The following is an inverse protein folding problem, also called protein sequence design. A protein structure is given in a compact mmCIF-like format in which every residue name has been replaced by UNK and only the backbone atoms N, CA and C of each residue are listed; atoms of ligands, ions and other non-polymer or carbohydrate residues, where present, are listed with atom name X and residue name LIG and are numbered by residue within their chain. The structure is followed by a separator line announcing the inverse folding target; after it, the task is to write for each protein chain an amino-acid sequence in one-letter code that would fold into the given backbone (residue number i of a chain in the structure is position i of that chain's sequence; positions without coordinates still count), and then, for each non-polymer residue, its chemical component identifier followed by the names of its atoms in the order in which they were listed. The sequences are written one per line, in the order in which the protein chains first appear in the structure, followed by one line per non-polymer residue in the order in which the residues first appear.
data_IF_224776943172
#
_entry.id   IF_224776943172
#
_cell.length_a   1.000
_cell.length_b   1.000
_cell.length_c   1.000
_cell.angle_alpha   90.00
_cell.angle_beta   90.00
_cell.angle_gamma   90.00
#
_symmetry.space_group_name_H-M   'P 1'
#
loop_
_entity.id
_entity.type
_entity.pdbx_description
1 polymer ?
#
# COMPACT_ATOMS: atom_id res chain seq x y z
N UNK A 1 23.40 -11.21 -10.51
CA UNK A 1 23.49 -10.56 -9.39
C UNK A 1 23.68 -8.68 -10.10
N UNK A 2 24.12 -8.51 -11.32
CA UNK A 2 23.96 -7.54 -12.25
C UNK A 2 22.31 -7.03 -12.26
N UNK A 3 21.14 -8.00 -12.99
CA UNK A 3 19.66 -7.81 -12.38
C UNK A 3 19.14 -7.45 -11.78
N UNK A 4 19.66 -7.83 -10.34
CA UNK A 4 19.35 -7.53 -9.21
C UNK A 4 19.69 -5.98 -8.69
N UNK A 5 20.90 -5.42 -9.13
CA UNK A 5 21.34 -3.99 -8.70
C UNK A 5 21.01 -3.50 -9.48
N UNK A 6 20.52 -3.48 -11.00
CA UNK A 6 20.06 -2.81 -12.20
C UNK A 6 18.66 -2.22 -11.42
N UNK A 7 17.85 -3.64 -11.22
CA UNK A 7 16.59 -3.26 -10.64
C UNK A 7 16.03 -2.18 -8.97
N UNK A 8 17.33 -2.84 -8.35
CA UNK A 8 17.33 -1.72 -7.17
C UNK A 8 17.58 -0.43 -7.54
N UNK A 9 18.34 0.19 -8.50
CA UNK A 9 18.91 1.54 -9.07
C UNK A 9 17.48 2.21 -9.40
N UNK A 10 17.25 1.43 -10.46
CA UNK A 10 16.34 2.13 -11.40
C UNK A 10 14.87 2.06 -10.67
N UNK A 11 14.50 1.52 -9.38
CA UNK A 11 13.41 1.32 -8.55
C UNK A 11 13.84 3.06 -7.56
N UNK A 12 14.43 2.65 -6.91
CA UNK A 12 15.21 4.01 -5.73
C UNK A 12 15.19 5.16 -7.00
N UNK A 13 15.55 4.69 -8.38
CA UNK A 13 16.06 6.25 -8.58
C UNK A 13 14.34 6.78 -9.13
N UNK A 14 13.46 6.17 -9.66
CA UNK A 14 12.48 6.72 -10.36
C UNK A 14 11.65 7.24 -8.97
N UNK A 15 11.69 6.43 -8.23
CA UNK A 15 11.19 6.72 -6.88
C UNK A 15 11.37 8.12 -6.19
N UNK A 16 13.22 8.31 -6.05
CA UNK A 16 13.48 10.02 -6.46
C UNK A 16 12.85 10.95 -6.88
N UNK A 17 12.66 10.72 -8.10
CA UNK A 17 12.71 11.39 -9.38
C UNK A 17 10.78 11.58 -9.16
N UNK A 18 9.84 10.67 -9.05
CA UNK A 18 8.75 10.88 -8.61
C UNK A 18 8.43 12.03 -7.38
N UNK A 19 9.04 11.64 -5.80
CA UNK A 19 9.47 12.48 -5.01
C UNK A 19 9.26 14.15 -5.45
N UNK A 20 10.56 13.93 -6.32
CA UNK A 20 11.12 15.54 -6.15
C UNK A 20 10.30 16.14 -7.30
N UNK A 21 9.31 15.60 -8.42
CA UNK A 21 8.50 15.91 -9.19
C UNK A 21 7.03 16.71 -8.28
N UNK A 22 6.81 15.46 -7.54
CA UNK A 22 5.99 15.92 -6.39
C UNK A 22 5.84 17.56 -5.57
N UNK A 23 7.22 17.28 -5.40
CA UNK A 23 7.58 18.98 -4.41
C UNK A 23 7.33 19.69 -5.33
N UNK A 24 8.05 19.47 -6.49
CA UNK A 24 8.03 20.80 -7.40
C UNK A 24 7.12 21.21 -8.19
N UNK A 25 6.03 20.28 -8.62
CA UNK A 25 5.03 20.38 -9.79
C UNK A 25 3.16 20.31 -8.88
N UNK A 26 3.44 19.22 -7.90
CA UNK A 26 2.29 18.68 -8.00
C UNK A 26 1.02 19.83 -7.61
N UNK A 27 1.22 20.64 -7.02
CA UNK A 27 0.20 21.57 -6.40
C UNK A 27 0.21 22.83 -7.75
N UNK A 28 0.92 22.68 -8.66
CA UNK A 28 0.76 23.67 -10.09
C UNK A 28 -0.07 22.87 -10.94
N UNK A 29 0.21 21.58 -11.13
CA UNK A 29 -0.38 20.80 -11.78
C UNK A 29 -2.13 21.03 -11.31
N UNK A 30 -2.55 20.63 -10.15
CA UNK A 30 -3.20 20.44 -9.40
C UNK A 30 -4.22 21.48 -9.47
N UNK A 31 -3.83 22.42 -9.45
CA UNK A 31 -4.25 24.22 -9.59
C UNK A 31 -4.73 24.41 -11.20
N UNK A 32 -3.97 24.35 -11.98
CA UNK A 32 -4.15 23.91 -13.34
C UNK A 32 -5.17 23.18 -13.86
N UNK A 33 -5.20 22.21 -13.50
CA UNK A 33 -6.88 21.10 -13.64
C UNK A 33 -7.79 21.91 -13.06
N UNK A 34 -7.54 22.61 -11.75
CA UNK A 34 -8.75 23.15 -11.10
C UNK A 34 -9.27 23.88 -11.99
N UNK A 35 -8.24 25.24 -12.06
CA UNK A 35 -8.65 26.21 -12.88
C UNK A 35 -9.14 25.83 -13.92
N UNK A 36 -8.64 25.42 -15.26
CA UNK A 36 -9.53 23.88 -16.47
C UNK A 36 -11.11 23.48 -16.42
N UNK A 37 -11.25 23.68 -14.84
CA UNK A 37 -13.28 23.46 -15.05
C UNK A 37 -13.24 22.18 -13.93
N UNK A 38 -12.04 21.04 -13.74
CA UNK A 38 -12.34 20.24 -13.15
C UNK A 38 -12.05 20.33 -11.62
N UNK A 39 -13.09 18.97 -11.01
CA UNK A 39 -13.39 18.95 -10.03
C UNK A 39 -11.97 18.68 -8.77
N UNK A 40 -11.80 19.15 -7.72
CA UNK A 40 -10.84 18.88 -6.64
C UNK A 40 -10.11 17.82 -6.91
N UNK A 41 -11.04 16.93 -6.37
CA UNK A 41 -10.88 15.33 -6.18
C UNK A 41 -10.09 14.57 -7.35
N UNK A 42 -10.64 14.84 -8.68
CA UNK A 42 -10.16 14.92 -10.12
C UNK A 42 -9.01 15.23 -10.58
N UNK A 43 -8.52 16.59 -10.16
CA UNK A 43 -7.49 17.19 -10.34
C UNK A 43 -6.33 16.71 -9.28
N UNK A 44 -6.61 15.97 -8.00
CA UNK A 44 -5.55 15.90 -7.29
C UNK A 44 -5.19 14.07 -7.53
N UNK A 45 -6.37 13.10 -7.99
CA UNK A 45 -5.96 11.74 -8.92
C UNK A 45 -4.77 12.28 -9.84
N UNK A 46 -5.44 13.24 -11.02
CA UNK A 46 -5.06 13.16 -11.93
C UNK A 46 -2.92 14.01 -11.83
N UNK A 47 -3.16 14.70 -10.96
CA UNK A 47 -1.66 15.15 -10.26
C UNK A 47 -1.27 14.36 -9.96
N UNK A 48 -1.48 13.34 -9.57
CA UNK A 48 -0.68 12.23 -8.95
C UNK A 48 -0.15 11.37 -10.25
N UNK A 49 -1.18 11.18 -11.24
CA UNK A 49 -0.74 9.98 -12.40
C UNK A 49 0.49 10.74 -13.00
N UNK A 50 0.14 11.92 -13.18
CA UNK A 50 1.28 12.60 -13.79
C UNK A 50 2.48 12.65 -13.12
N UNK A 51 3.32 13.09 -11.98
CA UNK A 51 4.37 13.25 -10.83
C UNK A 51 4.75 11.80 -11.13
N UNK A 52 3.64 11.18 -10.83
CA UNK A 52 3.93 9.35 -10.84
C UNK A 52 4.41 8.75 -12.21
N UNK A 53 4.88 9.50 -12.98
CA UNK A 53 5.16 9.15 -14.65
C UNK A 53 6.84 8.20 -14.14
N UNK A 54 7.58 8.71 -14.07
CA UNK A 54 8.54 8.12 -13.51
C UNK A 54 8.25 6.51 -12.83
N UNK A 55 7.72 6.31 -12.04
CA UNK A 55 7.08 5.13 -11.80
C UNK A 55 7.01 4.18 -12.64
N UNK A 56 5.59 4.14 -13.35
CA UNK A 56 5.63 3.70 -14.83
C UNK A 56 5.93 3.24 -15.94
N UNK A 57 6.89 4.53 -16.13
CA UNK A 57 8.39 4.41 -16.74
C UNK A 57 9.58 3.13 -16.42
N UNK A 58 9.50 3.20 -15.04
CA UNK A 58 10.91 2.50 -14.66
C UNK A 58 10.38 1.28 -14.57
N UNK A 59 8.89 1.12 -14.33
CA UNK A 59 8.03 -0.39 -14.32
C UNK A 59 8.31 -0.75 -16.21
N UNK A 60 8.04 0.03 -16.94
CA UNK A 60 8.22 -0.48 -18.97
C UNK A 60 9.63 -0.91 -18.84
N UNK A 61 10.82 0.18 -18.44
CA UNK A 61 11.94 -0.65 -18.41
C UNK A 61 12.81 -1.45 -17.96
N UNK A 62 12.48 -2.37 -16.71
CA UNK A 62 12.37 -2.96 -15.90
C UNK A 62 11.45 -4.28 -16.87
N UNK A 63 10.44 -4.73 -16.85
CA UNK A 63 9.24 -5.90 -17.22
C UNK A 63 9.20 -5.95 -18.65
N UNK A 64 8.64 -4.55 -19.78
CA UNK A 64 8.23 -4.21 -20.69
C UNK A 64 6.77 -4.21 -20.43
N UNK A 65 6.12 -3.65 -21.78
CA UNK A 65 4.53 -3.49 -21.53
C UNK A 65 3.72 -4.59 -21.40
N UNK A 66 4.22 -5.93 -21.73
CA UNK A 66 3.44 -7.38 -21.99
C UNK A 66 3.09 -7.74 -20.33
N UNK A 67 3.98 -7.35 -19.14
CA UNK A 67 4.21 -7.67 -17.82
C UNK A 67 3.64 -6.54 -17.00
N UNK A 68 3.57 -5.16 -17.54
CA UNK A 68 3.46 -3.96 -16.76
C UNK A 68 2.52 -4.20 -15.89
N UNK A 69 1.31 -5.06 -15.77
CA UNK A 69 -0.07 -5.12 -15.23
C UNK A 69 0.67 -6.18 -13.68
N UNK A 70 0.61 -7.29 -14.48
CA UNK A 70 1.32 -8.12 -13.60
C UNK A 70 2.35 -7.58 -12.77
N UNK A 71 3.44 -7.21 -12.93
CA UNK A 71 4.40 -6.18 -12.21
C UNK A 71 3.93 -5.47 -10.73
N UNK A 72 3.04 -4.82 -11.08
CA UNK A 72 2.45 -4.18 -10.29
C UNK A 72 0.91 -4.53 -9.77
N UNK A 73 1.00 -6.08 -9.76
CA UNK A 73 -0.14 -6.89 -9.12
C UNK A 73 -1.69 -6.61 -9.58
N UNK A 74 -1.83 -5.65 -10.68
CA UNK A 74 -3.14 -5.16 -11.38
C UNK A 74 -4.13 -5.95 -12.00
N UNK A 75 -3.66 -7.27 -12.50
CA UNK A 75 -3.86 -8.50 -13.28
C UNK A 75 -4.71 -9.12 -12.51
N UNK A 76 -4.62 -9.02 -11.10
CA UNK A 76 -5.35 -9.65 -9.76
C UNK A 76 -6.74 -9.57 -10.00
N UNK A 77 -7.32 -10.41 -8.80
CA UNK A 77 -8.55 -10.48 -8.55
C UNK A 77 -9.07 -9.07 -7.84
N UNK A 78 -9.67 -8.08 -7.80
CA UNK A 78 -10.45 -6.95 -7.63
C UNK A 78 -11.30 -7.74 -7.01
N UNK A 79 -12.18 -8.06 -7.13
CA UNK A 79 -13.43 -9.25 -6.10
C UNK A 79 -12.94 -9.85 -4.64
N UNK A 80 -11.57 -10.48 -4.90
CA UNK A 80 -11.17 -11.49 -3.91
C UNK A 80 -10.68 -10.23 -3.10
N UNK A 81 -9.96 -8.86 -3.85
CA UNK A 81 -9.24 -7.98 -2.95
C UNK A 81 -10.73 -6.93 -1.84
N UNK A 82 -11.90 -7.00 -2.23
CA UNK A 82 -13.05 -6.58 -1.84
C UNK A 82 -13.64 -7.40 -0.75
N UNK A 83 -13.59 -8.18 -0.88
CA UNK A 83 -14.48 -9.39 -0.34
C UNK A 83 -13.47 -9.30 1.24
N UNK A 84 -12.22 -9.57 0.41
CA UNK A 84 -10.90 -10.03 2.44
C UNK A 84 -11.47 -8.79 2.89
N UNK A 85 -10.87 -7.51 2.26
CA UNK A 85 -11.16 -6.15 2.92
C UNK A 85 -12.23 -5.80 3.64
N UNK A 86 -13.13 -6.40 3.16
CA UNK A 86 -15.02 -5.79 3.70
C UNK A 86 -14.65 -6.90 4.82
N UNK A 87 -14.55 -8.43 4.75
CA UNK A 87 -14.95 -8.62 6.19
C UNK A 87 -13.86 -8.50 6.86
N UNK A 88 -12.15 -8.10 6.91
CA UNK A 88 -11.57 -7.89 8.19
C UNK A 88 -11.98 -6.10 8.72
N UNK A 89 -12.03 -5.46 7.79
CA UNK A 89 -12.91 -4.28 8.20
C UNK A 89 -14.13 -3.99 8.61
N UNK A 90 -15.23 -4.76 8.50
CA UNK A 90 -16.28 -5.03 9.12
C UNK A 90 -16.88 -4.80 9.96
N UNK A 91 -15.82 -5.32 11.69
CA UNK A 91 -16.06 -4.66 12.51
C UNK A 91 -15.13 -3.32 12.98
N UNK A 92 -15.17 -2.37 12.57
CA UNK A 92 -14.28 -1.29 12.38
C UNK A 92 -15.75 -0.77 12.36
N UNK A 93 -16.22 -0.86 10.67
CA UNK A 93 -17.69 -0.28 10.43
C UNK A 93 -18.45 -0.58 11.56
N UNK A 94 -19.27 -1.46 12.14
CA UNK A 94 -19.78 -1.76 13.07
C UNK A 94 -19.65 -0.93 14.23
N UNK A 95 -18.30 -1.45 14.85
CA UNK A 95 -17.97 -0.58 15.64
C UNK A 95 -17.91 0.95 15.93
N UNK A 96 -17.85 1.18 14.64
CA UNK A 96 -18.00 2.77 14.63
C UNK A 96 -19.08 3.31 14.59
N UNK A 97 -20.32 2.59 13.95
CA UNK A 97 -21.48 3.06 13.73
C UNK A 97 -21.76 2.97 14.83
N UNK A 98 -21.67 2.24 15.98
CA UNK A 98 -21.99 2.16 17.34
C UNK A 98 -21.29 3.08 18.38
N UNK A 99 -20.59 3.41 18.30
CA UNK A 99 -19.55 4.20 19.15
C UNK A 99 -19.03 5.64 18.90
N UNK A 100 -19.24 6.10 17.42
CA UNK A 100 -19.20 7.16 17.08
C UNK A 100 -20.27 8.24 16.45
N UNK A 101 -19.88 9.12 16.16
CA UNK A 101 -21.31 10.03 15.46
C UNK A 101 -21.21 9.82 13.84
N UNK A 102 -21.96 10.11 13.20
CA UNK A 102 -21.95 9.90 11.78
C UNK A 102 -21.38 11.25 11.30
N UNK A 103 -20.06 11.78 10.64
CA UNK A 103 -20.19 12.98 9.54
C UNK A 103 -21.27 13.29 8.98
N UNK A 104 -22.11 14.01 9.20
CA UNK A 104 -22.90 14.50 8.07
C UNK A 104 -22.16 15.62 7.23
N UNK A 105 -21.61 16.45 7.64
CA UNK A 105 -20.05 17.24 6.94
C UNK A 105 -19.55 17.00 5.61
N UNK A 106 -19.75 15.04 6.35
CA UNK A 106 -18.07 14.83 4.95
C UNK A 106 -18.44 15.18 3.55
N UNK A 107 -17.75 15.62 2.48
CA UNK A 107 -18.14 15.84 1.30
C UNK A 107 -17.61 15.23 0.77
N UNK A 108 -18.29 15.05 -0.64
CA UNK A 108 -17.83 13.69 -2.06
C UNK A 108 -16.29 14.18 -2.13
N UNK A 109 -16.02 15.17 -2.12
CA UNK A 109 -14.56 15.47 -2.10
C UNK A 109 -12.88 14.86 -1.35
N UNK A 110 -13.23 15.24 -0.03
CA UNK A 110 -12.74 14.67 1.00
C UNK A 110 -12.97 13.11 1.26
N UNK A 111 -14.15 12.41 0.96
CA UNK A 111 -14.09 10.73 0.93
C UNK A 111 -13.02 10.48 -0.28
N UNK A 112 -13.17 11.46 -1.74
CA UNK A 112 -12.50 10.59 -2.70
C UNK A 112 -11.12 11.30 -2.51
N UNK A 113 -10.74 12.28 -2.02
CA UNK A 113 -9.01 12.35 -2.12
C UNK A 113 -8.59 11.65 -0.63
N UNK A 114 -9.62 11.18 0.36
CA UNK A 114 -8.78 10.81 1.79
C UNK A 114 -9.03 9.26 1.46
N UNK A 115 -10.08 8.81 1.47
CA UNK A 115 -10.89 7.39 1.27
C UNK A 115 -9.98 6.55 -0.18
N UNK A 116 -10.03 7.14 -1.46
CA UNK A 116 -10.38 6.71 -2.58
C UNK A 116 -9.07 6.62 -3.47
N UNK A 117 -8.31 8.16 -3.24
CA UNK A 117 -7.14 8.34 -3.96
C UNK A 117 -5.71 7.73 -3.25
N UNK A 118 -6.05 8.15 -1.90
CA UNK A 118 -5.28 8.18 -1.15
C UNK A 118 -4.62 6.56 -0.84
N UNK A 119 -5.85 5.38 -0.58
CA UNK A 119 -5.74 4.20 -0.84
C UNK A 119 -5.30 3.64 -2.40
N UNK A 120 -5.46 4.13 -3.34
CA UNK A 120 -5.14 3.99 -5.11
C UNK A 120 -3.39 4.47 -4.57
N UNK A 121 -2.80 5.18 -4.86
CA UNK A 121 -1.79 5.96 -4.65
C UNK A 121 -1.23 5.30 -3.87
N UNK A 122 -1.61 5.39 -2.92
CA UNK A 122 -0.02 4.92 -1.51
C UNK A 122 -0.12 4.19 -1.91
N UNK A 123 -0.95 2.69 -2.23
CA UNK A 123 -0.57 1.01 -2.33
C UNK A 123 -0.26 1.14 -3.50
N UNK A 124 -0.41 1.39 -4.86
CA UNK A 124 0.24 1.56 -6.06
C UNK A 124 1.56 2.19 -5.68
N UNK A 125 2.19 2.97 -5.74
CA UNK A 125 3.73 3.28 -5.35
C UNK A 125 4.06 2.77 -3.97
N UNK A 126 4.07 2.94 -3.16
CA UNK A 126 4.62 2.24 -1.91
C UNK A 126 4.52 0.63 -1.83
N UNK A 127 3.57 -0.10 -2.20
CA UNK A 127 3.30 -1.32 -2.14
C UNK A 127 3.68 -2.08 -3.16
N UNK A 128 2.53 -1.47 -4.38
CA UNK A 128 3.14 -2.28 -5.83
C UNK A 128 4.52 -2.02 -6.58
N UNK A 129 4.72 -0.58 -6.33
CA UNK A 129 5.65 -0.29 -7.00
C UNK A 129 7.04 -0.41 -5.75
N UNK A 130 7.13 0.68 -4.78
CA UNK A 130 8.26 0.26 -4.45
C UNK A 130 8.73 -1.36 -3.80
N UNK A 131 7.90 -1.07 -2.83
CA UNK A 131 8.13 -2.53 -2.15
C UNK A 131 8.08 -3.53 -3.41
N UNK A 132 6.44 -3.71 -3.73
CA UNK A 132 6.81 -4.64 -5.28
C UNK A 132 8.05 -5.46 -5.95
N UNK A 133 8.57 -3.95 -6.27
CA UNK A 133 9.60 -4.01 -7.22
C UNK A 133 11.01 -4.50 -6.69
N UNK A 134 11.22 -4.28 -5.64
CA UNK A 134 12.21 -4.72 -4.22
C UNK A 134 12.27 -6.10 -4.06
N UNK A 135 10.99 -6.35 -3.35
CA UNK A 135 11.03 -7.94 -2.87
C UNK A 135 10.72 -8.40 -4.16
N UNK A 136 9.93 -8.63 -5.16
CA UNK A 136 9.50 -9.50 -6.08
C UNK A 136 10.78 -9.88 -7.00
N UNK A 137 11.30 -8.96 -7.16
CA UNK A 137 12.33 -9.42 -8.70
C UNK A 137 13.79 -9.04 -8.22
N UNK A 138 13.95 -8.88 -7.20
CA UNK A 138 15.26 -8.63 -6.92
C UNK A 138 15.36 -10.05 -5.87
N UNK A 139 16.66 -10.12 -5.06
CA UNK A 139 17.25 -10.95 -3.98
C UNK A 139 16.88 -10.99 -2.63
N UNK A 140 16.85 -8.85 -2.82
CA UNK A 140 16.20 -8.60 -1.07
C UNK A 140 14.93 -9.59 -0.92
N UNK A 141 15.21 -9.77 1.13
CA UNK A 141 14.10 -10.09 1.49
C UNK A 141 13.17 -9.22 1.77
N UNK A 142 11.82 -9.55 2.85
CA UNK A 142 11.01 -9.00 3.26
C UNK A 142 11.44 -7.83 3.79
N UNK A 143 12.36 -8.29 4.60
CA UNK A 143 13.12 -6.84 6.08
C UNK A 143 13.40 -5.71 5.14
N UNK A 144 14.65 -5.85 4.36
CA UNK A 144 15.22 -4.88 3.51
C UNK A 144 14.14 -4.25 2.45
N UNK A 145 13.11 -4.96 1.98
CA UNK A 145 12.72 -4.21 0.57
C UNK A 145 11.16 -3.35 1.22
N UNK A 146 10.83 -4.12 2.64
CA UNK A 146 9.52 -3.24 2.91
C UNK A 146 10.42 -1.96 3.74
N UNK A 147 11.39 -1.80 4.75
CA UNK A 147 11.62 -0.95 5.25
C UNK A 147 12.34 0.71 4.55
N UNK A 148 12.76 0.66 3.50
CA UNK A 148 12.76 1.83 2.65
C UNK A 148 11.51 2.18 2.42
N UNK A 149 10.40 1.83 2.36
CA UNK A 149 9.17 2.12 1.54
C UNK A 149 8.47 2.80 3.29
N UNK A 150 8.75 1.63 4.04
CA UNK A 150 7.95 1.93 5.34
C UNK A 150 8.41 3.17 6.35
N UNK A 151 9.81 3.40 6.13
CA UNK A 151 10.16 4.67 7.32
C UNK A 151 10.19 5.40 6.37
N UNK A 152 10.48 5.62 5.17
CA UNK A 152 9.62 6.96 4.50
C UNK A 152 8.21 7.33 4.50
N UNK A 153 7.57 6.29 4.27
CA UNK A 153 6.08 6.51 4.40
C UNK A 153 5.20 7.04 5.75
N UNK A 154 5.80 6.11 6.96
CA UNK A 154 5.71 7.12 8.20
C UNK A 154 6.26 7.95 8.62
N UNK A 155 7.50 8.36 7.52
CA UNK A 155 8.01 9.96 8.10
C UNK A 155 7.00 11.34 7.44
N UNK A 156 6.49 10.65 6.21
CA UNK A 156 5.53 11.82 5.30
C UNK A 156 4.30 12.15 6.54
N UNK A 157 3.99 11.21 7.19
CA UNK A 157 2.77 11.39 8.12
C UNK A 157 3.33 12.22 9.03
N UNK A 158 4.60 12.46 9.54
CA UNK A 158 4.89 13.59 10.88
C UNK A 158 4.32 14.83 10.90
N UNK A 159 3.69 15.29 9.57
CA UNK A 159 3.11 16.28 9.74
C UNK A 159 1.57 16.81 10.44
N UNK A 160 1.14 15.54 10.64
CA UNK A 160 0.28 15.53 11.87
C UNK A 160 -0.19 16.00 13.09
N UNK A 161 1.11 16.25 13.86
CA UNK A 161 1.26 16.83 14.99
C UNK A 161 2.54 17.69 15.26
N UNK A 162 2.98 18.94 16.16
CA UNK A 162 4.17 19.07 16.49
C UNK A 162 4.53 18.83 17.68
N UNK A 163 3.71 17.83 18.74
CA UNK A 163 4.07 17.14 19.96
C UNK A 163 4.46 15.88 19.77
N UNK A 164 6.13 15.53 20.54
CA UNK A 164 6.53 14.30 20.21
C UNK A 164 6.25 13.18 20.51
N UNK A 165 5.38 12.98 21.31
CA UNK A 165 4.46 12.01 22.07
C UNK A 165 3.70 11.32 20.82
N UNK A 166 2.65 12.17 20.49
CA UNK A 166 1.63 12.17 19.48
C UNK A 166 2.41 11.77 18.21
N UNK A 167 3.92 12.34 17.78
CA UNK A 167 4.41 11.95 16.44
C UNK A 167 5.19 10.76 16.88
N UNK A 168 5.79 10.14 17.64
CA UNK A 168 6.13 8.82 17.89
C UNK A 168 5.31 7.59 18.08
N UNK A 169 3.33 8.24 17.94
CA UNK A 169 2.59 7.44 17.84
C UNK A 169 2.02 7.24 16.33
N UNK A 170 2.14 8.16 15.64
CA UNK A 170 1.76 8.43 14.25
C UNK A 170 2.66 7.88 13.66
N UNK A 171 3.97 7.77 13.88
CA UNK A 171 5.40 6.93 12.84
C UNK A 171 5.18 5.45 13.30
N UNK A 172 4.77 5.04 14.81
CA UNK A 172 4.78 3.30 14.87
C UNK A 172 3.50 2.99 14.39
N UNK A 173 2.32 3.65 14.56
CA UNK A 173 1.22 3.39 13.71
C UNK A 173 1.33 2.91 12.26
N UNK A 174 1.84 4.33 11.33
CA UNK A 174 1.67 3.95 9.84
C UNK A 174 2.93 3.45 9.53
N UNK A 175 4.13 3.20 10.36
CA UNK A 175 5.02 2.57 9.68
C UNK A 175 4.31 0.77 10.19
N UNK A 176 3.67 0.48 10.89
CA UNK A 176 3.49 -0.86 11.32
C UNK A 176 2.23 -1.32 10.58
N UNK A 177 1.79 -0.24 10.10
CA UNK A 177 0.62 -0.28 8.77
C UNK A 177 1.06 -0.93 6.97
N UNK A 178 2.12 0.49 7.20
CA UNK A 178 2.97 -0.10 5.88
C UNK A 178 3.37 -1.63 5.69
N UNK A 179 4.17 -1.96 6.92
CA UNK A 179 4.88 -3.67 7.20
C UNK A 179 3.52 -4.52 7.08
N UNK A 180 2.55 -4.10 7.43
CA UNK A 180 1.61 -4.87 7.49
C UNK A 180 1.04 -4.98 6.36
N UNK A 181 0.74 -3.87 5.70
CA UNK A 181 -0.04 -4.01 4.01
C UNK A 181 0.80 -4.37 3.08
N UNK A 182 2.51 -4.27 3.00
CA UNK A 182 3.65 -5.26 2.10
C UNK A 182 3.09 -6.71 2.93
N UNK A 183 3.02 -7.13 3.49
CA UNK A 183 3.22 -8.64 4.34
C UNK A 183 1.94 -9.19 3.74
N UNK A 184 0.74 -8.26 3.65
CA UNK A 184 -0.65 -8.92 3.31
C UNK A 184 -0.76 -9.51 1.63
N UNK A 185 0.13 -8.21 1.05
CA UNK A 185 -0.13 -8.03 -0.12
C UNK A 185 0.81 -9.16 -0.95
N UNK A 186 1.94 -9.49 -0.09
CA UNK A 186 3.09 -10.75 -0.79
C UNK A 186 1.82 -12.01 -0.37
N UNK A 187 1.26 -12.33 0.96
CA UNK A 187 0.91 -13.73 0.95
C UNK A 187 -0.61 -13.88 0.46
N UNK A 188 -0.91 -13.19 -0.43
CA UNK A 188 -2.10 -12.72 -1.48
C UNK A 188 -1.50 -12.97 -2.65
N UNK A 189 -0.42 -13.19 -3.30
CA UNK A 189 -0.31 -13.49 -4.57
C UNK A 189 0.25 -12.25 -5.25
N UNK A 190 0.79 -10.98 -4.36
CA UNK A 190 1.25 -9.88 -5.20
C UNK A 190 -0.40 -9.03 -5.44
N UNK A 191 -1.12 -9.46 -4.94
CA UNK A 191 -2.54 -8.90 -5.46
C UNK A 191 -2.78 -6.97 -4.92
N UNK A 192 -2.70 -6.61 -5.82
CA UNK A 192 -2.66 -4.99 -5.29
C UNK A 192 -3.96 -4.45 -4.64
N UNK A 193 -4.94 -5.40 -5.48
CA UNK A 193 -6.66 -4.60 -4.89
C UNK A 193 -6.48 -5.31 -3.26
N UNK A 194 -5.98 -6.00 -2.32
CA UNK A 194 -6.12 -6.39 -1.02
C UNK A 194 -6.10 -5.44 -0.33
N UNK A 195 -4.23 -4.68 -0.41
CA UNK A 195 -4.24 -3.62 0.35
C UNK A 195 -4.78 -2.47 0.13
N UNK A 196 -5.34 -1.72 -1.04
CA UNK A 196 -5.96 -0.75 -1.89
C UNK A 196 -7.40 -1.17 -1.27
N UNK A 197 -7.99 -1.96 -1.05
CA UNK A 197 -9.18 -2.65 -0.55
C UNK A 197 -9.43 -2.22 1.15
N UNK A 198 -8.29 -2.48 1.44
CA UNK A 198 -8.12 -2.75 2.80
C UNK A 198 -8.29 -0.99 3.64
N UNK A 199 -6.81 -0.19 2.92
CA UNK A 199 -6.78 1.13 3.00
C UNK A 199 -7.68 2.00 2.97
N UNK A 200 -9.22 1.67 1.63
CA UNK A 200 -9.67 2.40 1.50
C UNK A 200 -10.92 1.90 2.52
N UNK A 201 -11.20 0.98 2.63
CA UNK A 201 -12.18 0.91 3.81
C UNK A 201 -11.71 1.59 5.63
N UNK A 202 -10.69 1.53 5.93
CA UNK A 202 -10.09 1.64 6.81
C UNK A 202 -9.94 3.31 6.97
N UNK A 203 -9.58 4.25 5.76
CA UNK A 203 -10.18 5.50 5.77
C UNK A 203 -11.48 5.74 5.56
N UNK A 204 -11.63 5.11 4.63
CA UNK A 204 -13.81 5.99 4.63
C UNK A 204 -14.26 5.37 5.84
N UNK A 205 -14.32 4.42 6.80
CA UNK A 205 -15.09 4.44 8.32
C UNK A 205 -14.00 5.42 9.03
N UNK A 206 -12.73 5.89 9.15
CA UNK A 206 -12.42 6.26 9.94
C UNK A 206 -12.91 7.81 9.61
N UNK A 207 -13.49 8.20 8.49
CA UNK A 207 -13.73 9.68 7.81
C UNK A 207 -15.06 9.63 8.33
N UNK A 208 -15.88 8.87 8.22
CA UNK A 208 -17.15 8.50 8.31
C UNK A 208 -17.96 8.93 10.18
N UNK A 209 -16.97 8.22 10.51
CA UNK A 209 -17.50 8.23 12.32
C UNK A 209 -16.58 9.26 12.81
N UNK A 210 -15.62 10.15 12.06
CA UNK A 210 -14.06 11.18 12.29
C UNK A 210 -13.73 10.56 13.98
N UNK A 211 -13.19 9.28 13.84
CA UNK A 211 -12.81 8.47 14.93
C UNK A 211 -11.59 9.15 15.49
N UNK A 212 -10.54 10.19 14.46
CA UNK A 212 -10.04 11.12 15.54
C UNK A 212 -9.23 12.02 14.43
N UNK A 213 -8.45 13.21 15.45
CA UNK A 213 -8.03 14.37 14.34
C UNK A 213 -6.53 14.24 13.53
N UNK A 214 -6.22 12.69 13.84
CA UNK A 214 -4.85 12.01 13.50
C UNK A 214 -4.55 10.83 13.41
N UNK A 215 -3.86 10.23 12.42
CA UNK A 215 -4.03 8.51 12.37
C UNK A 215 -3.65 7.95 13.91
N UNK A 216 -2.92 8.61 14.69
CA UNK A 216 -3.09 7.98 16.05
C UNK A 216 -4.73 7.61 16.77
N UNK A 217 -5.45 8.60 16.90
CA UNK A 217 -6.70 8.38 16.96
C UNK A 217 -7.23 7.87 18.64
N UNK A 218 -8.29 7.84 19.20
CA UNK A 218 -8.71 7.63 20.33
C UNK A 218 -8.94 6.21 21.11
N UNK A 219 -8.79 5.54 21.78
CA UNK A 219 -9.06 4.34 22.21
C UNK A 219 -9.47 3.37 21.95
N UNK A 220 -10.94 3.68 21.22
CA UNK A 220 -11.97 3.15 21.06
C UNK A 220 -11.86 2.61 19.54
N UNK A 221 -11.18 3.53 18.86
CA UNK A 221 -10.60 3.52 17.34
C UNK A 221 -9.75 2.66 17.07
N UNK A 222 -8.24 2.41 17.85
CA UNK A 222 -7.78 1.67 18.47
C UNK A 222 -7.95 0.08 18.65
N UNK A 223 -8.65 -0.16 19.78
CA UNK A 223 -9.42 -1.67 19.74
C UNK A 223 -10.28 -2.28 18.15
N UNK A 224 -10.96 -1.60 17.56
CA UNK A 224 -11.70 -1.72 15.99
C UNK A 224 -9.89 -1.91 14.93
N UNK A 225 -9.36 -0.70 15.28
CA UNK A 225 -8.03 -1.34 14.14
C UNK A 225 -7.04 -2.42 14.66
N UNK A 226 -6.83 -2.49 15.59
CA UNK A 226 -6.64 -4.07 16.34
C UNK A 226 -7.20 -4.97 16.28
N UNK A 227 -8.46 -5.14 16.15
CA UNK A 227 -9.31 -6.33 15.52
C UNK A 227 -9.32 -6.59 14.29
N UNK A 228 -9.14 -5.35 14.00
CA UNK A 228 -9.37 -5.61 12.01
C UNK A 228 -7.82 -6.03 11.69
N UNK A 229 -6.25 -5.41 12.62
CA UNK A 229 -5.43 -6.01 12.46
C UNK A 229 -5.20 -7.56 12.62
N UNK A 230 -5.88 -8.00 13.57
CA UNK A 230 -5.91 -9.27 13.91
C UNK A 230 -6.72 -10.28 13.09
N UNK A 231 -7.63 -9.63 12.51
CA UNK A 231 -8.35 -10.29 11.21
C UNK A 231 -7.49 -10.46 9.68
N UNK A 232 -7.28 -9.51 9.75
CA UNK A 232 -6.34 -9.56 8.58
C UNK A 232 -5.33 -10.55 8.58
N UNK A 233 -4.34 -11.02 9.86
CA UNK A 233 -3.76 -11.95 10.57
C UNK A 233 -4.06 -13.37 10.07
N UNK A 234 -5.09 -13.19 10.67
CA UNK A 234 -5.99 -15.18 10.98
C UNK A 234 -6.70 -15.21 9.87
N UNK A 235 -7.30 -14.60 9.11
CA UNK A 235 -7.72 -15.24 7.97
C UNK A 235 -6.97 -15.35 6.96
N UNK A 236 -5.76 -14.63 6.30
CA UNK A 236 -4.44 -14.75 6.01
C UNK A 236 -4.19 -16.31 5.89
N UNK A 237 -3.68 -16.60 7.22
CA UNK A 237 -3.05 -18.07 7.86
C UNK A 237 -3.89 -19.14 7.27
N UNK A 238 -5.21 -19.16 7.81
CA UNK A 238 -6.70 -19.75 7.91
C UNK A 238 -6.60 -20.04 6.10
N UNK A 239 -6.61 -19.21 5.61
CA UNK A 239 -6.75 -19.04 3.97
C UNK A 239 -5.73 -19.78 3.32
N UNK A 240 -4.77 -19.67 3.88
CA UNK A 240 -3.50 -20.75 3.42
C UNK A 240 -2.71 -21.76 3.52
N UNK A 241 -3.33 -22.05 5.18
CA UNK A 241 -3.11 -23.43 5.35
C UNK A 241 -4.26 -24.67 4.72
N UNK A 242 -5.65 -23.71 4.92
CA UNK A 242 -6.66 -24.26 4.00
C UNK A 242 -6.45 -24.58 2.83
N UNK A 243 -5.69 -23.91 2.07
CA UNK A 243 -5.45 -24.05 0.70
C UNK A 243 -4.21 -24.88 0.05
N UNK A 244 -3.39 -25.40 1.05
CA UNK A 244 -2.44 -25.83 1.16
C UNK A 244 -0.85 -25.04 0.55
N UNK A 245 -1.48 -23.51 0.60
CA UNK A 245 -0.09 -22.58 0.68
C UNK A 245 0.58 -22.22 1.55
N UNK A 246 1.85 -22.75 0.90
CA UNK A 246 2.88 -21.96 2.24
C UNK A 246 3.19 -20.20 2.29
N UNK A 247 3.53 -19.97 3.42
CA UNK A 247 3.91 -18.28 3.48
C UNK A 247 4.74 -17.84 2.65
N UNK A 248 4.54 -16.84 2.00
CA UNK A 248 5.47 -15.96 1.13
C UNK A 248 6.54 -15.72 1.91
N UNK A 249 5.96 -14.68 2.96
CA UNK A 249 7.30 -14.32 4.24
C UNK A 249 7.48 -15.11 4.88
N UNK A 250 8.77 -16.13 4.92
CA UNK A 250 9.48 -16.80 6.05
C UNK A 250 10.34 -16.79 6.04
N UNK A 251 11.04 -17.72 6.96
CA UNK A 251 12.30 -17.43 7.27
C UNK A 251 13.75 -17.35 6.17
N UNK A 252 13.42 -18.10 5.06
CA UNK A 252 14.00 -18.14 3.80
C UNK A 252 13.88 -17.09 2.91
N UNK A 253 12.71 -16.20 3.43
CA UNK A 253 12.39 -14.66 2.59
C UNK A 253 12.51 -13.39 3.44
N UNK A 254 13.11 -13.85 4.66
CA UNK A 254 13.12 -12.32 5.36
C UNK A 254 14.32 -11.46 4.88
N UNK A 255 15.29 -12.20 4.82
CA UNK A 255 16.39 -11.47 4.89
C UNK A 255 17.46 -11.23 3.20
N UNK A 256 17.63 -12.09 2.84
CA UNK A 256 17.85 -12.43 1.40
C UNK A 256 17.17 -13.69 0.75
N UNK A 257 16.94 -13.66 -0.41
CA UNK A 257 15.98 -15.04 -1.23
C UNK A 257 17.15 -15.60 -1.74
N UNK A 258 17.29 -17.09 -1.87
CA UNK A 258 18.00 -17.75 -2.61
C UNK A 258 17.63 -18.07 -3.77
N UNK A 259 18.49 -17.86 -4.67
CA UNK A 259 18.70 -17.64 -6.49
C UNK A 259 17.37 -18.61 -7.10
N UNK A 260 16.02 -17.84 -7.33
CA UNK A 260 14.89 -18.38 -7.81
C UNK A 260 15.19 -18.81 -9.24
N UNK A 261 15.26 -19.61 -9.80
CA UNK A 261 15.15 -19.98 -11.67
C UNK A 261 13.97 -19.47 -11.63
N UNK A 262 13.54 -18.41 -12.13
CA UNK A 262 12.89 -18.61 -12.81
C UNK A 262 11.90 -19.35 -13.94
N UNK A 263 11.28 -20.15 -13.58
CA UNK A 263 10.04 -20.83 -14.62
C UNK A 263 9.65 -20.29 -15.53
N UNK A 264 9.17 -19.64 -16.69
CA UNK A 264 8.64 -18.62 -17.34
C UNK A 264 6.84 -18.61 -17.39
N UNK A 265 6.17 -19.90 -16.71
CA UNK A 265 5.03 -20.36 -16.54
C UNK A 265 4.49 -20.55 -15.09
N UNK A 266 4.49 -19.63 -14.49
CA UNK A 266 3.26 -18.85 -13.24
C UNK A 266 3.16 -20.30 -12.52
N UNK A 267 3.59 -21.07 -12.16
CA UNK A 267 3.75 -22.08 -11.36
C UNK A 267 5.39 -22.07 -10.03
N UNK A 268 5.01 -21.51 -8.88
CA UNK A 268 6.39 -21.51 -8.58
C UNK A 268 6.52 -23.00 -7.50
N UNK A 269 7.09 -23.88 -8.30
CA UNK A 269 7.70 -25.45 -7.81
C UNK A 269 9.14 -24.66 -7.69
N UNK A 270 9.28 -24.50 -6.08
CA UNK A 270 10.70 -24.49 -5.72
C UNK A 270 11.23 -25.78 -5.81
N UNK A 271 11.85 -26.08 -6.46
CA UNK A 271 13.03 -27.29 -6.31
C UNK A 271 14.36 -27.08 -6.22
N UNK A 272 15.08 -26.90 -5.15
CA UNK A 272 16.05 -27.00 -4.18
C UNK A 272 16.88 -28.02 -5.25
N UNK A 273 18.01 -27.51 -6.08
CA UNK A 273 18.49 -29.04 -6.64
C UNK A 273 19.75 -28.39 -5.51
N UNK A 274 20.32 -29.59 -4.82
CA UNK A 274 21.14 -29.74 -3.92
C UNK A 274 22.11 -28.95 -4.07
#
# INVERSE_FOLDING_TARGET
MRNTFRIILITLAAFGLYYLLQQLFFREIRHWFMQAGLNAGFSHLISYFITGTPLFAAVLIIHGPKRFAESLGLNKSVGKGFVFALLCTLPMLLGYALLFEFDREITFNQVFMGAVVAALIEELYFRAFLYGQLFRFTRLGFIPSVLAGALLFASLHLYQSNEFSTLTGIFITTFSGAVLFAWVMSEWQHNLWVPVFLHFFMNLFWMMFSAGDNALGGWYANIFRAITIALIIVITILYKRRSGERMEINRETLWIKKRQTFQPDGNATSRILD
#
